data_IF_878796445459
#
_entry.id   IF_878796445459
#
_cell.length_a   1.000
_cell.length_b   1.000
_cell.length_c   1.000
_cell.angle_alpha   90.00
_cell.angle_beta   90.00
_cell.angle_gamma   90.00
#
_symmetry.space_group_name_H-M   'P 1'
#
loop_
_entity.id
_entity.type
_entity.pdbx_description
1 polymer ?
#
# COMPACT_ATOMS: atom_id res chain seq x y z
N UNK A 1 -2.91 -12.23 -19.10
CA UNK A 1 -2.50 -11.09 -18.31
C UNK A 1 -3.30 -10.03 -18.99
N UNK A 2 -3.03 -9.02 -17.80
CA UNK A 2 -3.93 -8.40 -17.34
C UNK A 2 -3.66 -6.50 -17.82
N UNK A 3 -4.91 -5.93 -18.65
CA UNK A 3 -4.02 -4.07 -18.90
C UNK A 3 -4.08 -3.27 -18.09
N UNK A 4 -2.93 -3.13 -17.81
CA UNK A 4 -2.83 -1.49 -17.03
C UNK A 4 -2.41 -0.93 -17.23
N UNK A 5 -3.30 0.43 -17.37
CA UNK A 5 -3.34 1.62 -17.51
C UNK A 5 -3.65 2.97 -16.67
N UNK A 6 -3.74 2.58 -15.43
CA UNK A 6 -3.44 3.26 -14.22
C UNK A 6 -2.67 3.47 -13.17
N UNK A 7 -1.80 3.94 -12.53
CA UNK A 7 -1.03 3.73 -11.00
C UNK A 7 -1.67 4.53 -10.14
N UNK A 8 -2.25 3.88 -9.01
CA UNK A 8 -2.89 4.39 -7.91
C UNK A 8 -2.01 4.78 -6.99
N UNK A 9 -1.53 5.74 -5.91
CA UNK A 9 -0.89 5.86 -4.96
C UNK A 9 -1.40 6.11 -3.94
N UNK A 10 -1.22 5.21 -2.71
CA UNK A 10 -1.68 5.32 -1.59
C UNK A 10 -0.93 5.60 -0.42
N UNK A 11 -1.35 6.14 0.80
CA UNK A 11 -0.31 5.94 2.22
C UNK A 11 -0.64 4.60 2.83
N UNK A 12 0.67 4.75 4.25
CA UNK A 12 -0.39 3.19 4.93
C UNK A 12 -1.02 3.98 5.87
N UNK A 13 -1.03 5.10 5.92
CA UNK A 13 -2.16 5.83 7.02
C UNK A 13 -0.69 5.49 8.63
N UNK A 14 0.20 5.48 8.53
CA UNK A 14 1.08 5.37 9.59
C UNK A 14 1.82 7.10 9.85
N UNK A 15 1.80 7.00 11.63
CA UNK A 15 2.38 8.12 12.03
C UNK A 15 4.09 8.54 11.33
N UNK A 16 4.52 9.47 11.85
CA UNK A 16 5.70 9.52 11.22
C UNK A 16 6.54 9.01 12.18
N UNK A 17 6.58 9.45 13.54
CA UNK A 17 7.37 8.53 14.38
C UNK A 17 7.03 7.03 14.82
N UNK A 18 6.49 6.35 13.86
CA UNK A 18 6.14 4.66 13.78
C UNK A 18 6.71 4.49 12.39
N UNK A 19 6.99 2.76 12.62
CA UNK A 19 7.30 2.09 11.16
C UNK A 19 5.65 0.80 11.17
N UNK A 20 6.37 0.81 10.08
CA UNK A 20 4.97 -0.50 9.64
C UNK A 20 5.85 -1.36 8.75
N UNK A 21 6.47 -2.52 8.86
CA UNK A 21 6.90 -3.45 8.06
C UNK A 21 5.81 -4.15 6.81
N UNK A 22 6.73 -4.62 5.99
CA UNK A 22 5.24 -5.15 5.19
C UNK A 22 5.06 -6.41 5.67
N UNK A 23 5.41 -7.10 6.25
CA UNK A 23 4.82 -7.72 6.73
C UNK A 23 3.66 -7.55 8.09
N UNK A 24 3.85 -6.69 8.60
CA UNK A 24 2.66 -5.92 9.82
C UNK A 24 1.56 -5.33 8.79
N UNK A 25 1.81 -4.71 7.30
CA UNK A 25 0.70 -4.55 6.38
C UNK A 25 0.31 -5.77 5.97
N UNK A 26 0.82 -6.78 5.60
CA UNK A 26 0.00 -8.07 5.01
C UNK A 26 -1.05 -8.49 5.89
N UNK A 27 -0.45 -8.43 7.31
CA UNK A 27 -1.18 -8.88 8.43
C UNK A 27 -2.45 -8.10 9.02
N UNK A 28 -2.47 -6.45 8.94
CA UNK A 28 -3.47 -6.17 9.03
C UNK A 28 -4.39 -6.00 7.49
N UNK A 29 -4.14 -6.41 6.19
CA UNK A 29 -4.96 -6.83 5.49
C UNK A 29 -5.63 -7.90 5.51
N UNK A 30 -4.76 -9.03 5.73
CA UNK A 30 -5.52 -10.39 6.35
C UNK A 30 -6.31 -10.07 7.21
N UNK A 31 -6.17 -9.19 8.25
CA UNK A 31 -7.52 -9.03 9.53
C UNK A 31 -8.80 -8.51 8.70
N UNK A 32 -8.25 -7.78 7.79
CA UNK A 32 -9.78 -7.41 7.32
C UNK A 32 -10.43 -8.01 5.77
N UNK A 33 -9.85 -9.80 5.99
CA UNK A 33 -10.64 -10.81 5.00
C UNK A 33 -10.06 -10.53 3.44
N UNK A 34 -8.97 -10.22 3.37
CA UNK A 34 -7.70 -9.83 2.08
C UNK A 34 -6.78 -10.81 2.50
N UNK A 35 -6.43 -11.81 1.11
CA UNK A 35 -5.50 -12.85 0.57
C UNK A 35 -4.42 -12.10 1.21
N UNK A 36 -3.88 -11.05 1.95
CA UNK A 36 -2.56 -10.63 2.20
C UNK A 36 -2.57 -9.07 1.40
N UNK A 37 -1.35 -8.66 1.26
CA UNK A 37 -1.18 -7.16 1.03
C UNK A 37 -2.26 -6.83 -0.23
N UNK A 38 -3.54 -5.89 -0.39
CA UNK A 38 -3.87 -5.66 -1.51
C UNK A 38 -2.92 -4.70 -2.52
N UNK A 39 -1.70 -3.78 -2.19
CA UNK A 39 -0.96 -2.65 -3.20
C UNK A 39 0.26 -4.41 -3.52
N UNK A 40 0.53 -3.37 -4.96
CA UNK A 40 1.67 -4.25 -5.73
C UNK A 40 2.98 -3.88 -4.85
N UNK A 41 3.04 -2.59 -5.18
CA UNK A 41 4.35 -2.33 -4.34
C UNK A 41 4.27 -1.46 -2.90
N UNK A 42 4.93 -1.43 -1.74
CA UNK A 42 5.26 -1.02 -0.43
C UNK A 42 6.57 -0.17 -0.70
N UNK A 43 6.93 0.98 -0.46
CA UNK A 43 8.09 1.97 -0.39
C UNK A 43 7.91 2.39 1.48
N UNK A 44 8.68 1.80 1.95
CA UNK A 44 9.34 2.17 3.44
C UNK A 44 9.68 3.66 3.42
N UNK A 45 9.91 4.22 4.52
CA UNK A 45 10.41 5.25 4.84
C UNK A 45 11.92 5.66 4.29
N UNK A 46 12.71 4.97 4.34
CA UNK A 46 14.32 4.52 4.20
C UNK A 46 13.94 4.71 2.34
N UNK A 47 13.10 4.82 1.76
CA UNK A 47 13.05 3.95 0.03
C UNK A 47 12.85 3.32 -0.28
N UNK A 48 13.06 1.80 0.59
CA UNK A 48 13.51 0.37 -0.10
C UNK A 48 11.80 0.15 -0.54
N UNK A 49 11.96 0.03 -1.83
CA UNK A 49 10.47 -0.88 -2.36
C UNK A 49 10.46 -2.29 -2.41
N UNK A 50 9.09 -2.38 -2.07
CA UNK A 50 9.16 -4.27 -1.88
C UNK A 50 7.51 -4.24 -2.76
N UNK A 51 7.86 -5.63 -3.58
CA UNK A 51 7.44 -6.47 -4.40
C UNK A 51 6.36 -7.03 -3.46
N UNK A 52 4.88 -6.62 -3.19
CA UNK A 52 4.31 -6.94 -2.12
C UNK A 52 2.96 -8.05 -2.35
N UNK A 53 2.43 -7.59 -3.65
CA UNK A 53 1.97 -8.77 -4.68
C UNK A 53 1.84 -8.61 -6.47
N UNK A 54 2.01 -9.67 -6.62
CA UNK A 54 2.22 -9.93 -8.35
C UNK A 54 1.58 -9.10 -9.00
N UNK A 55 2.40 -8.18 -9.91
CA UNK A 55 1.63 -7.23 -10.79
C UNK A 55 0.61 -7.82 -11.85
N UNK A 56 0.54 -9.10 -12.16
CA UNK A 56 -0.50 -10.00 -13.04
C UNK A 56 -1.60 -10.09 -12.04
N UNK A 57 -1.58 -10.05 -10.77
CA UNK A 57 -2.87 -10.60 -9.67
C UNK A 57 -3.42 -9.06 -9.77
N UNK A 58 -4.97 -9.26 -10.20
CA UNK A 58 -6.37 -7.83 -9.69
C UNK A 58 -5.66 -7.48 -8.17
N UNK A 59 -5.12 -6.16 -8.10
CA UNK A 59 -5.01 -5.78 -6.00
C UNK A 59 -6.44 -5.45 -5.73
N UNK A 60 -6.37 -4.75 -4.84
CA UNK A 60 -7.91 -4.89 -3.75
C UNK A 60 -7.30 -3.52 -2.47
N UNK A 61 -6.94 -2.40 -3.81
CA UNK A 61 -6.42 -1.03 -3.02
C UNK A 61 -7.88 -0.01 -3.57
N UNK A 62 -7.93 0.35 -4.59
CA UNK A 62 -8.99 0.91 -4.96
C UNK A 62 -10.46 0.46 -5.86
N UNK A 63 -11.30 0.57 -5.09
CA UNK A 63 -12.75 -0.23 -5.62
C UNK A 63 -12.88 0.43 -6.80
N UNK A 64 -13.00 -0.52 -7.84
CA UNK A 64 -14.31 -0.20 -9.30
C UNK A 64 -12.56 0.17 -10.16
N UNK A 65 -11.49 0.70 -9.70
CA UNK A 65 -9.85 0.51 -10.11
C UNK A 65 -9.39 -0.82 -10.49
N UNK A 66 -9.26 -1.58 -9.56
CA UNK A 66 -8.21 -2.65 -9.24
C UNK A 66 -8.24 -3.24 -10.56
N UNK A 67 -8.60 -3.34 -11.27
CA UNK A 67 -8.57 -4.85 -12.56
C UNK A 67 -7.83 -4.38 -14.06
N UNK A 68 -7.56 -2.63 -13.88
CA UNK A 68 -6.35 -2.47 -15.04
C UNK A 68 -5.47 -0.68 -13.88
N UNK A 69 -4.85 -1.49 -12.58
CA UNK A 69 -4.13 -0.70 -12.12
C UNK A 69 -2.99 -1.67 -11.27
N UNK A 70 -1.80 -0.82 -11.06
CA UNK A 70 -1.09 -0.80 -10.08
C UNK A 70 -1.22 -0.23 -8.88
N UNK A 71 -1.31 -0.79 -7.79
CA UNK A 71 -1.42 -0.08 -6.53
C UNK A 71 0.14 0.17 -5.37
N UNK A 72 0.54 1.48 -5.58
CA UNK A 72 1.53 1.77 -4.81
C UNK A 72 1.20 2.49 -3.52
N UNK A 73 2.01 1.81 -1.92
CA UNK A 73 1.26 2.46 -0.79
C UNK A 73 2.70 2.80 -0.61
N UNK A 74 2.85 3.99 -0.08
CA UNK A 74 4.03 4.34 1.05
C UNK A 74 3.77 4.13 2.76
N UNK A 75 5.37 3.95 3.31
CA UNK A 75 4.85 4.10 4.97
C UNK A 75 4.86 5.67 5.05
N UNK A 76 3.62 5.71 5.77
CA UNK A 76 3.52 7.09 6.15
C UNK A 76 2.36 7.80 6.12
N UNK A 77 1.72 9.16 6.38
CA UNK A 77 1.03 9.93 5.38
C UNK A 77 0.37 10.45 6.55
N UNK A 78 0.74 10.48 8.08
CA UNK A 78 0.31 10.98 9.12
C UNK A 78 1.41 11.57 10.10
N UNK A 79 0.91 12.23 10.65
CA UNK A 79 2.32 13.06 11.80
C UNK A 79 2.14 12.44 13.07
N UNK A 80 2.97 13.46 14.18
CA UNK A 80 3.12 12.50 15.16
C UNK A 80 2.17 12.53 16.16
N UNK A 81 1.21 13.35 15.81
CA UNK A 81 -0.24 13.48 16.43
C UNK A 81 -1.37 12.69 15.40
N UNK A 82 -1.09 11.91 14.97
CA UNK A 82 -2.10 10.94 13.95
C UNK A 82 -2.95 11.84 12.96
N UNK A 83 -2.26 13.08 12.74
CA UNK A 83 -3.11 14.20 11.70
C UNK A 83 -2.90 13.65 9.94
N UNK A 84 -3.50 13.23 9.35
CA UNK A 84 -3.12 13.98 7.71
C UNK A 84 -2.31 14.69 7.25
N UNK A 85 -0.74 14.12 6.86
CA UNK A 85 0.03 15.01 6.46
C UNK A 85 1.22 14.59 5.40
N UNK A 86 1.88 14.91 4.89
CA UNK A 86 3.15 14.92 3.34
C UNK A 86 3.79 14.63 4.37
N UNK A 87 4.40 12.67 4.54
CA UNK A 87 6.00 12.45 4.90
C UNK A 87 6.60 12.64 3.76
N UNK A 88 6.37 12.29 2.78
CA UNK A 88 6.97 11.49 1.62
C UNK A 88 8.58 12.34 1.82
#
# INVERSE_FOLDING_TARGET
MRIINLIVVHCSATREDCTLSPEDLDRLHRRRGFNGTGYHYYIRKDGTVYLTRAIERVGAHAKGFNTHSIGICYEGGLDCRGRPADTR
#
